data_IF_978053199686
#
_entry.id   IF_978053199686
#
_cell.length_a   1.000
_cell.length_b   1.000
_cell.length_c   1.000
_cell.angle_alpha   90.00
_cell.angle_beta   90.00
_cell.angle_gamma   90.00
#
_symmetry.space_group_name_H-M   'P 1'
#
loop_
_entity.id
_entity.type
_entity.pdbx_description
1 polymer ?
#
# COMPACT_ATOMS: atom_id res chain seq x y z
N UNK A 1 -3.86 -11.34 2.35
CA UNK A 1 -3.96 -10.79 0.97
C UNK A 1 -4.82 -11.88 0.29
N UNK A 2 -4.02 -12.56 -0.48
CA UNK A 2 -4.32 -13.24 -1.06
C UNK A 2 -5.89 -14.34 -1.23
N UNK A 3 -5.85 -14.56 0.16
CA UNK A 3 -6.88 -15.65 0.59
C UNK A 3 -8.31 -14.63 0.41
N UNK A 4 -8.26 -13.23 0.83
CA UNK A 4 -9.51 -12.42 1.17
C UNK A 4 -9.90 -11.79 -0.68
N UNK A 5 -8.51 -11.82 -0.97
CA UNK A 5 -9.26 -11.43 -2.62
C UNK A 5 -9.52 -12.22 -3.01
N UNK A 6 -9.25 -13.76 -3.31
CA UNK A 6 -9.88 -14.93 -3.72
C UNK A 6 -11.31 -14.90 -3.27
N UNK A 7 -11.99 -14.83 -1.83
CA UNK A 7 -13.09 -15.04 -1.44
C UNK A 7 -13.94 -13.87 -1.58
N UNK A 8 -13.42 -12.62 -1.87
CA UNK A 8 -14.19 -11.14 -2.28
C UNK A 8 -14.86 -11.74 -3.63
N UNK A 9 -13.54 -11.84 -4.47
CA UNK A 9 -14.27 -12.20 -6.25
C UNK A 9 -15.07 -13.72 -6.11
N UNK A 10 -15.18 -14.15 -5.10
CA UNK A 10 -16.07 -15.12 -5.10
C UNK A 10 -17.48 -15.17 -4.74
N UNK A 11 -17.54 -14.22 -3.51
CA UNK A 11 -18.95 -13.40 -2.95
C UNK A 11 -19.20 -12.61 -4.12
N UNK A 12 -18.55 -11.91 -4.46
CA UNK A 12 -19.23 -10.69 -5.10
C UNK A 12 -19.54 -11.22 -6.63
N UNK A 13 -19.14 -12.24 -6.98
CA UNK A 13 -18.70 -12.65 -8.48
C UNK A 13 -18.23 -11.84 -9.73
N UNK A 14 -17.23 -10.52 -9.07
CA UNK A 14 -16.55 -9.71 -9.52
C UNK A 14 -14.99 -10.03 -9.55
N UNK A 15 -14.43 -9.58 -10.92
CA UNK A 15 -12.68 -9.87 -11.28
C UNK A 15 -12.02 -9.01 -10.52
N UNK A 16 -12.05 -7.19 -10.63
CA UNK A 16 -10.98 -6.12 -10.44
C UNK A 16 -11.26 -5.88 -8.68
N UNK A 17 -10.51 -5.44 -8.57
CA UNK A 17 -10.04 -5.42 -6.74
C UNK A 17 -9.19 -3.92 -6.85
N UNK A 18 -9.85 -2.77 -6.03
CA UNK A 18 -8.63 -1.49 -5.75
C UNK A 18 -7.62 -1.57 -4.66
N UNK A 19 -6.92 -1.41 -4.79
CA UNK A 19 -5.72 -1.05 -3.75
C UNK A 19 -5.06 0.14 -3.93
N UNK A 20 -4.24 0.91 -3.15
CA UNK A 20 -3.60 2.23 -3.48
C UNK A 20 -2.41 2.10 -3.28
N UNK A 21 -1.58 3.66 -4.21
CA UNK A 21 -0.73 4.04 -3.68
C UNK A 21 0.38 3.98 -3.01
N UNK A 22 1.59 3.50 -2.89
CA UNK A 22 2.65 3.40 -1.63
C UNK A 22 2.06 1.60 -0.86
N UNK A 23 0.97 1.48 -1.48
CA UNK A 23 0.72 -0.15 -0.69
C UNK A 23 1.61 -1.10 -1.29
N UNK A 24 2.42 -1.97 -0.26
CA UNK A 24 2.65 -3.18 -0.16
C UNK A 24 2.01 -4.37 0.39
N UNK A 25 1.51 -5.21 -0.35
CA UNK A 25 0.49 -6.72 -0.27
C UNK A 25 1.57 -7.74 -0.15
N UNK A 26 2.76 -7.26 0.00
CA UNK A 26 3.44 -9.14 0.05
C UNK A 26 4.24 -8.99 -1.47
N UNK A 27 4.84 -10.75 -1.58
CA UNK A 27 5.19 -11.09 -2.58
C UNK A 27 4.53 -12.32 -3.72
N UNK A 28 3.59 -12.68 -3.35
CA UNK A 28 2.63 -13.49 -3.90
C UNK A 28 1.66 -12.95 -5.35
N UNK A 29 1.65 -13.35 -6.20
CA UNK A 29 1.31 -13.00 -8.12
C UNK A 29 0.11 -11.56 -7.79
N UNK A 30 -1.00 -11.63 -6.84
CA UNK A 30 -1.56 -11.32 -6.33
C UNK A 30 -1.19 -9.67 -6.05
N UNK A 31 -0.61 -9.92 -4.70
CA UNK A 31 -0.04 -9.30 -3.80
C UNK A 31 1.04 -7.92 -4.43
N UNK A 32 2.03 -8.72 -5.45
CA UNK A 32 2.86 -8.36 -6.46
C UNK A 32 2.08 -7.31 -7.19
N UNK A 33 0.98 -7.70 -7.86
CA UNK A 33 -0.21 -6.88 -8.34
C UNK A 33 -0.55 -5.78 -7.77
N UNK A 34 -0.93 -5.95 -6.82
CA UNK A 34 -0.86 -4.37 -5.60
C UNK A 34 0.02 -4.19 -5.23
N UNK A 35 1.09 -3.96 -5.27
CA UNK A 35 2.17 -3.43 -4.89
C UNK A 35 2.96 -2.13 -6.02
N UNK A 36 2.60 -1.05 -5.56
CA UNK A 36 2.61 0.18 -6.09
C UNK A 36 4.13 0.98 -6.38
N UNK A 37 4.99 0.15 -5.77
CA UNK A 37 6.80 0.45 -5.85
C UNK A 37 7.37 0.26 -6.88
N UNK A 38 8.05 0.87 -7.51
CA UNK A 38 8.51 0.54 -8.98
C UNK A 38 10.09 -0.58 -8.40
N UNK A 39 10.46 -0.18 -7.27
CA UNK A 39 11.51 -1.38 -6.70
C UNK A 39 11.12 -2.72 -6.78
N UNK A 40 9.94 -3.09 -6.83
CA UNK A 40 8.98 -3.96 -6.56
C UNK A 40 8.09 -4.77 -7.75
N UNK A 41 8.09 -4.27 -9.00
CA UNK A 41 7.06 -4.39 -9.84
C UNK A 41 7.75 -5.43 -10.59
N UNK A 42 7.32 -7.19 -10.73
CA UNK A 42 7.84 -7.67 -12.02
C UNK A 42 6.70 -7.65 -12.96
N UNK A 43 7.14 -8.69 -13.97
CA UNK A 43 6.00 -8.82 -14.99
C UNK A 43 4.77 -9.55 -14.92
N UNK A 44 4.36 -10.46 -14.22
CA UNK A 44 3.17 -11.37 -13.68
C UNK A 44 2.29 -10.59 -13.32
N UNK A 45 1.80 -9.62 -13.09
CA UNK A 45 1.09 -8.44 -12.55
C UNK A 45 -0.35 -8.82 -12.62
N UNK A 46 -1.52 -9.32 -11.76
CA UNK A 46 -2.98 -9.56 -11.68
C UNK A 46 -3.58 -8.04 -12.38
N UNK A 47 -3.62 -8.24 -13.84
CA UNK A 47 -4.35 -7.14 -14.24
C UNK A 47 -5.99 -6.40 -14.27
N UNK A 48 -6.25 -7.21 -13.11
CA UNK A 48 -7.75 -6.74 -12.30
C UNK A 48 -7.42 -6.03 -11.21
N UNK A 49 -6.02 -5.31 -10.82
CA UNK A 49 -6.31 -4.31 -9.58
C UNK A 49 -6.41 -2.81 -10.45
N UNK A 50 -6.70 -2.28 -9.65
CA UNK A 50 -7.01 -0.66 -10.03
C UNK A 50 -6.13 0.19 -8.59
N UNK A 51 -5.24 0.84 -9.36
CA UNK A 51 -4.76 1.43 -8.45
C UNK A 51 -5.03 2.76 -8.40
N UNK A 52 -5.55 3.31 -7.38
CA UNK A 52 -6.02 4.89 -6.84
C UNK A 52 -4.79 5.42 -5.78
N UNK A 53 -4.67 7.01 -6.20
CA UNK A 53 -4.12 7.73 -5.01
C UNK A 53 -4.45 7.53 -3.82
N UNK A 54 -3.38 7.31 -2.40
CA UNK A 54 -3.76 7.64 -1.25
C UNK A 54 -3.86 8.52 -0.21
N UNK A 55 -4.30 8.50 0.24
CA UNK A 55 -4.55 9.91 1.41
C UNK A 55 -3.44 10.88 1.08
N UNK A 56 -3.76 12.39 0.66
CA UNK A 56 -2.70 13.02 0.74
C UNK A 56 -1.47 12.93 -0.39
N UNK A 57 -1.36 11.94 -1.18
CA UNK A 57 -0.91 11.56 -2.28
C UNK A 57 -0.62 13.09 -2.92
N UNK A 58 -1.97 13.21 -3.41
CA UNK A 58 -2.56 14.86 -4.44
C UNK A 58 -3.40 15.16 -3.81
N UNK A 59 -3.03 16.16 -3.09
CA UNK A 59 -3.91 17.41 -2.61
C UNK A 59 -5.01 18.25 -2.53
N UNK A 60 -4.83 18.12 -4.31
CA UNK A 60 -5.33 19.17 -4.95
C UNK A 60 -6.35 17.96 -5.72
N UNK A 61 -6.90 17.08 -5.11
CA UNK A 61 -7.54 16.08 -5.74
C UNK A 61 -7.94 14.96 -5.19
N UNK A 62 -9.35 14.46 -5.08
CA UNK A 62 -9.64 13.41 -4.50
C UNK A 62 -9.98 12.22 -5.28
N UNK A 63 -9.14 11.11 -5.07
CA UNK A 63 -8.86 10.02 -5.96
C UNK A 63 -10.45 9.26 -5.82
N UNK A 64 -10.93 8.87 -4.53
CA UNK A 64 -12.04 8.61 -4.25
C UNK A 64 -13.17 8.98 -4.87
N UNK A 65 -13.45 10.23 -4.79
CA UNK A 65 -14.53 10.89 -5.55
C UNK A 65 -14.22 10.58 -6.97
N UNK A 66 -13.22 10.81 -7.68
CA UNK A 66 -13.35 10.59 -8.76
C UNK A 66 -13.62 9.48 -9.61
N UNK A 67 -13.24 8.10 -8.61
CA UNK A 67 -13.40 6.98 -8.59
C UNK A 67 -14.91 6.55 -8.51
N UNK A 68 -15.51 7.07 -7.44
CA UNK A 68 -16.85 7.19 -7.56
C UNK A 68 -17.46 7.62 -8.86
N UNK A 69 -17.17 8.58 -9.13
CA UNK A 69 -17.43 9.19 -10.57
C UNK A 69 -17.69 7.88 -11.90
N UNK A 70 -16.36 7.71 -12.00
CA UNK A 70 -16.25 6.56 -12.65
C UNK A 70 -16.97 5.46 -13.03
N UNK A 71 -17.32 5.17 -11.63
CA UNK A 71 -17.92 3.81 -11.27
C UNK A 71 -19.58 3.98 -11.39
N UNK A 72 -20.14 5.25 -11.61
CA UNK A 72 -21.35 5.91 -11.89
C UNK A 72 -21.69 5.77 -13.30
N UNK A 73 -20.85 6.57 -14.21
CA UNK A 73 -21.06 6.21 -15.48
C UNK A 73 -20.93 4.82 -16.33
N UNK A 74 -21.98 4.78 -16.69
CA UNK A 74 -22.06 3.93 -17.92
C UNK A 74 -21.16 3.51 -18.99
N UNK A 75 -20.61 4.77 -19.27
CA UNK A 75 -19.50 4.91 -20.38
C UNK A 75 -18.32 4.89 -20.06
N UNK A 76 -17.46 4.99 -18.72
CA UNK A 76 -16.20 4.70 -17.99
C UNK A 76 -15.67 3.94 -18.44
N UNK A 77 -16.42 2.51 -18.55
CA UNK A 77 -15.35 1.23 -18.90
C UNK A 77 -15.10 0.44 -17.87
N UNK A 78 -15.57 1.13 -16.28
CA UNK A 78 -14.92 0.64 -15.06
C UNK A 78 -16.54 -0.25 -14.54
N UNK A 79 -15.68 -1.43 -14.47
CA UNK A 79 -17.02 -2.37 -13.65
C UNK A 79 -16.59 -2.18 -12.08
N UNK A 80 -17.81 -2.99 -11.59
CA UNK A 80 -17.66 -2.79 -9.53
C UNK A 80 -16.88 -3.52 -9.20
N UNK A 81 -16.33 -3.16 -8.65
CA UNK A 81 -14.84 -4.04 -8.04
C UNK A 81 -15.70 -4.98 -6.88
N UNK A 82 -14.89 -6.11 -6.84
CA UNK A 82 -14.85 -7.42 -5.80
C UNK A 82 -14.94 -6.68 -4.46
N UNK A 83 -13.59 -5.97 -4.31
CA UNK A 83 -13.28 -5.28 -3.36
C UNK A 83 -12.34 -3.98 -3.17
N UNK A 84 -12.42 -2.94 -2.00
CA UNK A 84 -11.67 -2.15 -1.92
C UNK A 84 -10.67 -2.46 -0.65
N UNK A 85 -9.07 -2.21 -0.93
CA UNK A 85 -8.00 -2.88 0.24
C UNK A 85 -7.72 -1.65 0.55
N UNK A 86 -7.85 -1.48 1.94
CA UNK A 86 -7.25 -0.14 2.34
C UNK A 86 -6.24 -0.62 3.59
N UNK A 87 -4.91 0.16 3.21
CA UNK A 87 -4.11 0.31 4.83
C UNK A 87 -4.31 1.61 5.98
N UNK A 88 -4.66 1.47 7.14
CA UNK A 88 -4.93 2.65 7.98
C UNK A 88 -3.57 3.39 8.10
N UNK A 89 -2.45 2.63 8.39
CA UNK A 89 -1.19 3.27 8.20
C UNK A 89 -0.47 2.76 6.95
N UNK A 90 0.45 3.15 6.23
CA UNK A 90 1.35 2.61 5.39
C UNK A 90 3.26 2.64 6.26
N UNK A 91 3.65 1.38 5.68
CA UNK A 91 4.78 1.35 6.41
C UNK A 91 6.23 0.86 6.24
N UNK A 92 6.21 0.83 4.95
CA UNK A 92 7.27 0.24 4.27
C UNK A 92 8.20 0.92 3.61
N UNK A 93 8.23 2.05 2.97
CA UNK A 93 9.29 3.37 2.87
C UNK A 93 9.10 4.38 3.75
N UNK A 94 8.23 4.72 4.23
CA UNK A 94 7.64 6.14 5.13
C UNK A 94 6.25 5.62 5.51
N UNK A 95 5.82 6.23 6.87
CA UNK A 95 4.43 6.26 7.37
C UNK A 95 3.71 7.18 6.96
N UNK A 96 3.02 6.58 6.15
CA UNK A 96 1.89 7.31 5.81
C UNK A 96 0.53 6.98 6.58
N UNK A 97 -0.15 7.71 7.59
CA UNK A 97 -1.07 7.89 8.09
C UNK A 97 -2.49 8.24 7.67
N UNK A 98 -3.29 7.24 7.64
CA UNK A 98 -4.57 7.86 6.87
C UNK A 98 -5.46 8.26 7.55
N UNK A 99 -5.93 10.21 7.33
CA UNK A 99 -7.09 10.78 8.26
C UNK A 99 -8.42 9.97 8.76
N UNK A 100 -9.02 10.22 9.53
CA UNK A 100 -10.29 9.63 9.93
C UNK A 100 -11.13 10.21 8.66
N UNK A 101 -11.22 11.42 8.31
CA UNK A 101 -12.08 11.79 6.75
C UNK A 101 -12.03 11.02 5.99
N UNK A 102 -10.47 11.05 5.52
CA UNK A 102 -10.41 9.80 4.07
C UNK A 102 -10.85 8.56 4.41
N UNK A 103 -10.72 7.76 5.98
CA UNK A 103 -11.03 6.17 5.97
C UNK A 103 -12.75 6.28 5.89
N UNK A 104 -13.09 7.73 6.16
CA UNK A 104 -14.71 7.14 6.10
C UNK A 104 -15.17 6.73 4.62
N UNK A 105 -14.34 7.80 3.58
CA UNK A 105 -14.97 7.94 2.11
C UNK A 105 -14.74 6.39 1.25
N UNK A 106 -14.25 5.38 1.15
CA UNK A 106 -13.85 4.18 0.98
C UNK A 106 -14.91 3.18 1.67
N UNK A 107 -15.30 3.89 2.91
CA UNK A 107 -16.52 2.99 3.51
C UNK A 107 -17.80 3.42 3.25
N UNK A 108 -17.98 4.68 2.98
CA UNK A 108 -19.28 5.00 2.79
C UNK A 108 -19.28 4.45 0.83
N UNK A 109 -18.25 4.40 0.29
CA UNK A 109 -18.15 4.24 -1.33
C UNK A 109 -18.45 2.54 -1.39
N UNK A 110 -17.96 1.57 -0.85
CA UNK A 110 -18.09 0.70 -0.62
C UNK A 110 -19.60 -0.40 0.13
N UNK A 111 -19.92 0.74 0.64
CA UNK A 111 -21.22 0.12 1.56
C UNK A 111 -22.60 0.51 0.59
N UNK A 112 -22.26 1.83 -0.52
CA UNK A 112 -23.01 2.47 -1.34
C UNK A 112 -23.30 1.15 -2.48
N UNK A 113 -21.99 0.55 -2.71
CA UNK A 113 -21.91 0.00 -3.92
C UNK A 113 -21.90 -1.33 -3.93
N UNK A 114 -22.24 -2.45 -2.65
CA UNK A 114 -22.06 -3.45 -2.59
C UNK A 114 -20.34 -4.49 -2.88
N UNK A 115 -19.65 -3.12 -2.34
CA UNK A 115 -18.05 -3.84 -2.58
C UNK A 115 -17.49 -4.08 -1.53
N UNK A 116 -16.55 -5.13 -1.08
CA UNK A 116 -16.56 -5.30 0.33
C UNK A 116 -14.76 -4.38 0.58
N UNK A 117 -15.29 -3.90 1.69
CA UNK A 117 -14.00 -2.89 1.97
C UNK A 117 -13.09 -4.25 2.95
N UNK A 118 -11.65 -3.99 2.45
CA UNK A 118 -10.76 -4.90 3.02
C UNK A 118 -9.75 -4.18 3.98
N UNK A 119 -9.96 -4.04 5.42
CA UNK A 119 -8.59 -3.45 5.94
C UNK A 119 -7.55 -4.04 6.19
N UNK A 120 -6.09 -3.86 5.61
CA UNK A 120 -5.14 -4.57 6.12
C UNK A 120 -4.71 -3.79 6.88
N UNK A 121 -4.00 -4.25 8.02
CA UNK A 121 -3.47 -3.67 9.14
C UNK A 121 -1.89 -4.31 8.93
N UNK A 122 -0.93 -3.83 8.71
CA UNK A 122 0.75 -4.10 9.10
C UNK A 122 1.40 -3.25 9.23
N UNK A 123 1.04 -3.35 11.06
CA UNK A 123 2.20 -2.44 11.46
C UNK A 123 3.45 -3.12 11.95
N UNK A 124 4.40 -2.83 10.45
CA UNK A 124 5.67 -3.87 10.37
C UNK A 124 6.22 -2.56 11.29
N UNK A 125 7.11 -2.62 12.72
CA UNK A 125 8.40 -2.00 13.15
C UNK A 125 9.30 -2.26 12.51
N UNK A 126 10.15 -1.51 11.45
CA UNK A 126 11.05 -2.14 11.03
C UNK A 126 12.31 -1.04 12.10
N UNK A 127 12.63 -1.46 13.12
CA UNK A 127 13.44 -0.95 13.88
C UNK A 127 14.95 -1.22 13.29
N UNK A 128 15.20 -0.62 12.30
CA UNK A 128 16.85 -0.24 11.66
C UNK A 128 17.36 0.58 13.13
N UNK A 129 17.80 0.17 13.96
CA UNK A 129 18.67 0.48 14.87
C UNK A 129 19.98 0.96 14.09
N UNK A 130 20.20 1.79 13.31
CA UNK A 130 21.32 2.71 12.88
C UNK A 130 21.96 3.14 14.45
N UNK A 131 22.86 2.13 14.69
CA UNK A 131 23.78 1.99 15.95
C UNK A 131 24.87 2.23 14.74
N UNK A 132 25.26 3.31 13.63
CA UNK A 132 26.72 3.89 13.16
C UNK A 132 26.79 4.89 13.88
N UNK A 133 28.08 4.83 14.80
CA UNK A 133 28.60 5.77 15.98
C UNK A 133 30.11 5.38 15.42
N UNK A 134 30.82 5.80 14.36
CA UNK A 134 32.45 6.47 14.68
C UNK A 134 33.14 5.67 15.02
N UNK A 135 34.41 5.55 13.53
CA UNK A 135 35.77 5.53 14.18
C UNK A 135 36.09 6.29 14.53
N UNK A 136 37.30 5.98 15.65
CA UNK A 136 38.61 6.86 15.77
C UNK A 136 39.34 6.04 15.77
N UNK A 137 40.71 6.89 14.72
CA UNK A 137 41.90 6.39 14.49
C UNK A 137 42.74 6.50 15.27
N UNK A 138 43.60 6.43 15.09
CA UNK A 138 44.92 5.88 16.39
C UNK A 138 45.84 7.51 16.45
N UNK A 139 46.69 7.07 17.32
CA UNK A 139 48.45 7.29 16.91
C UNK A 139 49.51 6.39 17.41
N UNK A 140 49.93 6.20 17.33
CA UNK A 140 51.29 5.58 17.08
C UNK A 140 52.45 6.20 17.77
N UNK A 141 53.03 6.13 19.14
CA UNK A 141 54.07 6.60 19.99
C UNK A 141 54.92 5.33 20.49
N UNK A 142 56.06 4.89 19.89
CA UNK A 142 57.59 5.05 19.52
C UNK A 142 57.86 5.14 20.92
N UNK A 143 58.92 4.03 20.49
CA UNK A 143 60.23 3.38 21.48
C UNK A 143 61.17 3.60 22.57
N UNK A 144 60.74 1.78 23.20
CA UNK A 144 62.38 2.19 23.95
C UNK A 144 62.64 2.33 24.81
N UNK A 145 63.02 1.54 25.70
CA UNK A 145 64.43 1.07 27.05
C UNK A 145 64.59 1.08 28.15
N UNK A 146 64.78 0.15 28.67
CA UNK A 146 65.73 0.03 30.01
C UNK A 146 64.57 -0.87 30.74
N UNK A 147 64.55 -1.80 32.06
CA UNK A 147 66.11 -2.77 31.96
C UNK A 147 65.98 -4.46 32.16
#
# INVERSE_FOLDING_TARGET
MESAVKLARKITQRRSVVAFTNSYYGMTSTALGLTGNQDNRQMVVDNNVYRLPYDGCFPESNSLELFQKLLDDRSSGYDLPAAVIVETVQGEDRINVASTHWLQQPRALTADKGILLIIEDKLTTSSKNSSKSRSSDSPKDRHERKR
#
